data_IF_986598878997
#
_entry.id   IF_986598878997
#
_cell.length_a   1.000
_cell.length_b   1.000
_cell.length_c   1.000
_cell.angle_alpha   90.00
_cell.angle_beta   90.00
_cell.angle_gamma   90.00
#
_symmetry.space_group_name_H-M   'P 1'
#
loop_
_entity.id
_entity.type
_entity.pdbx_description
1 polymer ?
#
# COMPACT_ATOMS: atom_id res chain seq x y z
N UNK A 1 -4.34 1.13 6.34
CA UNK A 1 -2.56 0.97 6.76
C UNK A 1 -1.47 1.73 6.14
N UNK A 2 -0.70 2.40 6.57
CA UNK A 2 0.50 3.33 6.20
C UNK A 2 1.67 2.96 6.69
N UNK A 3 2.76 3.29 5.96
CA UNK A 3 4.09 2.90 6.19
C UNK A 3 4.55 4.34 7.53
N UNK A 4 5.63 4.07 8.01
CA UNK A 4 6.29 4.13 9.03
C UNK A 4 7.18 5.57 8.65
N UNK A 5 6.83 5.90 7.34
CA UNK A 5 7.85 7.11 7.14
C UNK A 5 7.70 8.53 7.60
N UNK A 6 8.41 9.24 7.68
CA UNK A 6 8.35 10.57 8.55
C UNK A 6 7.31 11.64 8.57
N UNK A 7 6.96 12.04 7.33
CA UNK A 7 5.90 12.88 6.92
C UNK A 7 4.19 11.84 7.78
N UNK A 8 4.34 10.93 7.30
CA UNK A 8 2.93 10.11 7.96
C UNK A 8 2.86 9.66 9.27
N UNK A 9 3.86 9.75 10.19
CA UNK A 9 4.22 9.47 11.40
C UNK A 9 4.32 10.98 12.29
N UNK A 10 3.98 12.23 11.80
CA UNK A 10 4.31 13.45 12.07
C UNK A 10 3.16 13.72 13.00
N UNK A 11 3.02 14.61 14.18
CA UNK A 11 1.91 14.00 15.39
C UNK A 11 0.73 15.05 14.78
N UNK A 12 1.16 15.91 14.09
CA UNK A 12 -0.28 16.64 13.48
C UNK A 12 -1.16 15.47 12.71
N UNK A 13 -0.68 14.27 11.88
CA UNK A 13 -0.86 13.31 10.61
C UNK A 13 -1.53 12.35 11.43
N UNK A 14 -1.09 11.85 12.75
CA UNK A 14 -1.49 10.90 13.41
C UNK A 14 -2.65 11.32 14.28
N UNK A 15 -2.93 12.86 15.03
CA UNK A 15 -3.84 13.34 15.44
C UNK A 15 -5.24 13.25 14.76
N UNK A 16 -4.95 13.92 13.14
CA UNK A 16 -5.75 13.91 12.48
C UNK A 16 -6.97 12.60 11.95
N UNK A 17 -5.36 11.67 12.00
CA UNK A 17 -6.17 10.12 11.81
C UNK A 17 -6.88 9.32 12.90
N UNK A 18 -6.55 10.04 13.86
CA UNK A 18 -7.10 9.29 14.96
C UNK A 18 -8.72 10.03 15.01
N UNK A 19 -8.90 11.39 14.50
CA UNK A 19 -10.29 11.81 14.45
C UNK A 19 -10.78 11.54 13.78
N UNK A 20 -10.57 10.82 12.52
CA UNK A 20 -11.32 10.37 11.25
C UNK A 20 -11.56 8.93 12.01
N UNK A 21 -10.11 8.22 12.30
CA UNK A 21 -10.27 6.54 11.64
C UNK A 21 -10.52 5.89 13.09
N UNK A 22 -10.50 6.49 14.32
CA UNK A 22 -10.32 5.77 15.74
C UNK A 22 -8.80 4.90 15.49
N UNK A 23 -8.23 4.99 16.79
CA UNK A 23 -6.71 4.34 17.07
C UNK A 23 -6.98 2.61 16.93
N UNK A 24 -8.28 2.23 16.81
CA UNK A 24 -8.20 0.76 16.29
C UNK A 24 -8.69 0.03 15.06
N UNK A 25 -8.70 0.99 14.19
CA UNK A 25 -8.79 1.05 12.70
C UNK A 25 -7.81 1.03 12.00
N UNK A 26 -6.61 1.67 12.36
CA UNK A 26 -5.06 2.23 12.29
C UNK A 26 -4.07 1.24 12.41
N UNK A 27 -3.78 0.69 11.28
CA UNK A 27 -2.27 0.31 11.18
C UNK A 27 -1.30 1.12 10.66
N UNK A 28 -0.60 1.10 11.62
CA UNK A 28 0.57 2.28 11.33
C UNK A 28 1.82 2.49 12.59
N UNK A 29 2.64 3.14 12.55
CA UNK A 29 3.81 3.10 13.41
C UNK A 29 3.17 4.45 14.68
N UNK A 30 3.42 3.28 16.02
CA UNK A 30 2.37 4.04 17.55
C UNK A 30 1.40 4.15 17.09
N UNK A 31 0.59 3.06 16.51
CA UNK A 31 -0.60 3.07 16.89
C UNK A 31 -0.59 1.78 17.30
N UNK A 32 -2.00 0.99 18.09
CA UNK A 32 -1.75 -0.03 18.67
C UNK A 32 -1.55 -1.19 18.03
N UNK A 33 -2.16 -1.32 16.36
CA UNK A 33 -1.49 -1.86 15.48
C UNK A 33 -0.93 -1.42 14.85
N UNK A 34 0.74 -2.37 15.06
CA UNK A 34 2.20 -1.46 14.80
C UNK A 34 2.56 -1.80 13.30
N UNK A 35 2.80 -1.27 12.42
CA UNK A 35 2.94 -1.91 10.97
C UNK A 35 4.77 -1.72 10.98
N UNK A 36 5.41 -3.00 10.65
CA UNK A 36 6.62 -2.86 10.72
C UNK A 36 7.45 -1.82 10.28
N UNK A 37 8.49 -1.48 10.40
CA UNK A 37 9.38 -0.30 9.29
C UNK A 37 9.71 -1.21 8.03
N UNK A 38 9.90 -0.65 7.13
CA UNK A 38 10.31 -0.49 6.07
C UNK A 38 10.06 -2.33 5.09
N UNK A 39 8.38 -1.91 5.34
CA UNK A 39 7.75 -3.14 4.94
C UNK A 39 7.12 -2.99 3.46
N UNK A 40 7.54 -2.98 2.61
CA UNK A 40 6.95 -2.96 1.06
C UNK A 40 6.85 -3.81 0.44
N UNK A 41 7.15 -5.06 1.03
CA UNK A 41 6.64 -6.61 0.40
C UNK A 41 5.78 -7.07 1.07
N UNK A 42 5.03 -6.20 2.24
CA UNK A 42 3.34 -6.41 2.39
C UNK A 42 2.93 -5.08 2.56
N UNK A 43 3.09 -4.67 1.71
CA UNK A 43 1.97 -3.33 1.70
C UNK A 43 1.74 -3.06 -0.20
N UNK A 44 0.11 -3.78 -0.06
CA UNK A 44 -0.39 -3.95 -1.23
C UNK A 44 0.00 -3.21 -2.58
N UNK A 45 -0.28 -1.55 -1.89
CA UNK A 45 0.18 -0.67 -2.58
C UNK A 45 1.60 -0.70 -3.31
N UNK A 46 2.65 -1.08 -2.50
CA UNK A 46 3.89 -1.09 -3.28
C UNK A 46 4.58 -2.30 -3.86
N UNK A 47 3.73 -3.86 -3.08
CA UNK A 47 4.50 -4.94 -3.60
C UNK A 47 3.17 -5.53 -4.81
N UNK A 48 2.23 -4.64 -5.21
CA UNK A 48 1.18 -4.58 -6.56
C UNK A 48 1.10 -3.16 -7.15
N UNK A 49 -0.05 -2.95 -6.65
CA UNK A 49 -0.69 -1.34 -7.22
C UNK A 49 -0.04 -0.45 -8.20
N UNK A 50 1.53 -0.33 -7.42
CA UNK A 50 2.61 0.79 -8.16
C UNK A 50 2.98 -0.27 -9.21
N UNK A 51 3.16 -1.29 -9.16
CA UNK A 51 3.73 -1.71 -10.27
C UNK A 51 2.61 -2.17 -11.36
N UNK A 52 1.17 -2.30 -10.83
CA UNK A 52 0.34 -2.62 -11.87
C UNK A 52 0.30 -1.10 -12.72
N UNK A 53 0.11 0.07 -12.15
CA UNK A 53 -0.44 0.88 -12.66
C UNK A 53 1.16 1.88 -13.69
N UNK A 54 2.29 1.77 -13.47
CA UNK A 54 3.54 1.50 -13.96
C UNK A 54 3.33 0.77 -15.58
N UNK A 55 3.49 -0.16 -15.40
CA UNK A 55 3.14 -1.29 -16.27
C UNK A 55 2.39 -0.99 -17.33
N UNK A 56 1.02 -0.57 -16.74
CA UNK A 56 0.13 -0.05 -18.09
C UNK A 56 -0.03 1.82 -18.20
N UNK A 57 0.13 2.13 -17.83
CA UNK A 57 0.50 3.66 -18.15
C UNK A 57 1.66 3.83 -19.16
N UNK A 58 2.49 3.43 -18.57
CA UNK A 58 4.20 3.82 -19.29
C UNK A 58 4.00 3.61 -20.51
N UNK A 59 3.06 2.25 -20.58
CA UNK A 59 3.34 1.55 -22.29
C UNK A 59 2.80 2.55 -23.42
N UNK A 60 1.60 3.52 -22.62
CA UNK A 60 1.22 4.61 -23.97
C UNK A 60 1.70 5.83 -23.68
N UNK A 61 3.10 5.62 -23.43
CA UNK A 61 3.97 6.93 -22.82
C UNK A 61 3.45 8.27 -22.78
N UNK A 62 2.57 8.70 -21.82
CA UNK A 62 1.92 10.04 -21.51
C UNK A 62 2.92 10.98 -21.83
N UNK A 63 2.43 11.75 -22.51
CA UNK A 63 3.14 13.07 -23.37
C UNK A 63 3.29 14.17 -22.14
N UNK A 64 2.17 14.69 -21.43
CA UNK A 64 1.53 15.56 -20.61
C UNK A 64 1.66 14.93 -18.96
N UNK A 65 1.63 16.06 -18.25
CA UNK A 65 1.25 16.01 -16.56
C UNK A 65 -0.78 15.63 -16.90
N UNK A 66 -1.33 16.15 -17.58
CA UNK A 66 -2.97 15.90 -17.59
C UNK A 66 -2.99 14.57 -18.32
N UNK A 67 -2.31 14.39 -19.33
CA UNK A 67 -2.38 13.25 -19.51
C UNK A 67 -2.24 11.68 -18.76
N UNK A 68 -0.96 11.77 -18.05
CA UNK A 68 -0.96 11.41 -16.41
C UNK A 68 -1.68 11.16 -15.84
N UNK A 69 -2.47 12.30 -15.21
CA UNK A 69 -3.31 12.03 -14.27
C UNK A 69 -4.65 11.53 -14.60
N UNK A 70 -4.94 11.50 -16.17
CA UNK A 70 -6.04 10.83 -16.45
C UNK A 70 -5.95 9.26 -17.22
N UNK A 71 -4.64 8.93 -17.35
CA UNK A 71 -4.39 7.76 -16.89
C UNK A 71 -4.16 6.51 -15.99
N UNK A 72 -3.91 7.78 -14.99
CA UNK A 72 -3.95 6.75 -13.48
C UNK A 72 -5.36 6.96 -13.42
N UNK A 73 -6.21 7.58 -13.49
CA UNK A 73 -7.83 7.82 -12.87
C UNK A 73 -8.03 6.45 -13.75
N UNK A 74 -7.79 6.80 -15.48
CA UNK A 74 -8.85 5.73 -16.13
C UNK A 74 -8.43 4.12 -15.34
N UNK A 75 -6.84 3.97 -15.37
CA UNK A 75 -6.53 2.64 -14.92
C UNK A 75 -7.13 2.22 -13.54
N UNK A 76 -7.27 2.96 -12.59
CA UNK A 76 -7.49 2.88 -11.30
C UNK A 76 -9.41 2.78 -11.28
N UNK A 77 -9.91 3.34 -11.87
CA UNK A 77 -11.46 3.12 -11.86
C UNK A 77 -11.76 1.68 -12.73
N UNK A 78 -10.65 1.36 -13.60
CA UNK A 78 -11.15 0.08 -14.32
C UNK A 78 -10.73 -1.33 -13.29
N UNK A 79 -9.69 -1.26 -12.38
CA UNK A 79 -9.39 -2.40 -11.41
C UNK A 79 -10.67 -2.96 -10.77
N UNK A 80 -10.61 -4.26 -11.47
CA UNK A 80 -11.54 -5.65 -10.91
C UNK A 80 -11.69 -5.46 -9.37
N UNK A 81 -12.46 -5.46 -8.88
CA UNK A 81 -12.71 -5.98 -7.23
C UNK A 81 -12.34 -6.85 -6.62
N UNK A 82 -12.06 -8.25 -7.21
CA UNK A 82 -11.05 -9.14 -7.53
C UNK A 82 -9.69 -9.01 -7.51
N UNK A 83 -9.27 -7.99 -7.92
CA UNK A 83 -7.46 -7.86 -7.64
C UNK A 83 -7.58 -7.12 -6.86
N UNK A 84 -8.65 -6.31 -6.06
CA UNK A 84 -7.89 -5.79 -5.09
C UNK A 84 -7.88 -6.79 -3.44
N UNK A 85 -9.16 -7.20 -3.85
CA UNK A 85 -9.29 -8.91 -3.07
C UNK A 85 -8.31 -9.47 -2.49
N UNK A 86 -7.66 -9.96 -4.31
CA UNK A 86 -6.59 -10.65 -4.20
C UNK A 86 -5.28 -10.13 -3.55
N UNK A 87 -4.95 -8.47 -3.84
CA UNK A 87 -4.27 -7.93 -3.22
C UNK A 87 -3.96 -8.02 -1.50
N UNK A 88 -5.28 -8.34 -0.75
CA UNK A 88 -5.31 -8.31 0.42
C UNK A 88 -5.16 -9.20 1.26
N UNK A 89 -5.61 -10.33 0.14
CA UNK A 89 -5.52 -11.88 0.63
C UNK A 89 -4.00 -12.24 0.49
N UNK A 90 -3.51 -11.83 -0.72
CA UNK A 90 -2.04 -11.92 -0.46
C UNK A 90 -0.92 -11.11 0.26
N UNK A 91 -1.62 -9.97 0.96
CA UNK A 91 -1.09 -9.55 2.35
C UNK A 91 -0.86 -10.85 3.52
N UNK A 92 -2.42 -10.49 3.70
CA UNK A 92 -1.93 -11.53 4.95
C UNK A 92 -1.72 -12.96 4.59
N UNK A 93 -1.15 -13.67 3.30
CA UNK A 93 -0.58 -14.60 3.38
C UNK A 93 0.78 -14.19 3.56
N UNK A 94 1.70 -13.20 3.18
CA UNK A 94 2.93 -12.65 2.90
C UNK A 94 3.14 -12.41 4.54
N UNK A 95 2.15 -11.91 5.28
CA UNK A 95 2.30 -11.74 6.61
C UNK A 95 2.44 -13.07 7.72
N UNK A 96 1.80 -13.79 7.16
CA UNK A 96 1.52 -15.39 8.21
C UNK A 96 3.27 -16.10 7.52
N UNK A 97 3.82 -15.69 6.29
CA UNK A 97 4.83 -16.46 5.93
C UNK A 97 6.42 -16.05 6.91
N UNK A 98 6.29 -14.32 6.85
CA UNK A 98 7.24 -13.59 7.64
C UNK A 98 6.99 -14.17 9.19
N UNK A 99 5.94 -14.42 9.45
CA UNK A 99 5.86 -14.81 11.10
C UNK A 99 6.50 -16.35 11.14
N UNK A 100 6.58 -17.31 10.16
CA UNK A 100 7.01 -18.56 9.93
C UNK A 100 8.40 -18.59 9.88
N UNK A 101 8.86 -17.54 9.30
CA UNK A 101 9.99 -17.51 8.66
C UNK A 101 11.04 -16.61 9.33
N UNK A 102 10.88 -15.88 10.88
CA UNK A 102 11.72 -15.01 11.25
C UNK A 102 12.03 -13.87 11.13
N UNK A 103 11.24 -13.30 9.90
CA UNK A 103 10.66 -11.71 9.29
C UNK A 103 12.31 -11.37 8.30
N UNK A 104 12.49 -12.77 7.93
CA UNK A 104 13.27 -12.31 6.47
C UNK A 104 13.04 -11.54 5.16
N UNK A 105 13.01 -10.82 4.56
CA UNK A 105 12.67 -10.62 3.02
C UNK A 105 12.32 -11.53 2.43
N UNK A 106 10.77 -11.23 1.69
CA UNK A 106 10.22 -12.34 0.89
C UNK A 106 10.41 -11.53 -0.28
N UNK A 107 10.79 -12.29 -1.64
CA UNK A 107 10.84 -11.97 -2.94
C UNK A 107 9.82 -12.26 -4.02
N UNK A 108 8.99 -13.48 -3.47
CA UNK A 108 8.08 -14.29 -4.03
C UNK A 108 7.12 -14.96 -3.75
N UNK A 109 5.91 -14.27 -3.35
CA UNK A 109 4.42 -15.47 -3.84
C UNK A 109 4.04 -14.89 -5.21
#
# INVERSE_FOLDING_TARGET
MQDGAHPHIYRRVKQWLRQHFTDARMISYNFPTAWPPRSPDITPCDFWLWGFLKDNIYRKRPASLPDLKDSIRGHVLNIQADSLRSAVETMILRLEHIVEHEVRHIEQF
#
